data_IF_679967877251
#
_entry.id   IF_679967877251
#
_cell.length_a   1.000
_cell.length_b   1.000
_cell.length_c   1.000
_cell.angle_alpha   90.00
_cell.angle_beta   90.00
_cell.angle_gamma   90.00
#
_symmetry.space_group_name_H-M   'P 1'
#
loop_
_entity.id
_entity.type
_entity.pdbx_description
1 polymer ?
#
# COMPACT_ATOMS: atom_id res chain seq x y z
N UNK A 1 -19.85 14.21 -8.40
CA UNK A 1 -19.23 12.31 -8.41
C UNK A 1 -18.54 12.25 -9.53
N UNK A 2 -17.32 12.36 -9.25
CA UNK A 2 -16.15 12.52 -9.78
C UNK A 2 -14.99 10.93 -9.91
N UNK A 3 -15.20 10.61 -10.62
CA UNK A 3 -14.51 9.32 -10.88
C UNK A 3 -12.91 9.93 -11.08
N UNK A 4 -11.90 9.37 -11.40
CA UNK A 4 -10.56 10.20 -11.87
C UNK A 4 -10.30 8.97 -12.89
N UNK A 5 -9.41 9.60 -13.78
CA UNK A 5 -9.28 8.51 -15.02
C UNK A 5 -7.49 9.17 -15.37
N UNK A 6 -6.57 7.89 -15.21
CA UNK A 6 -5.41 8.21 -15.94
C UNK A 6 -5.44 7.46 -17.28
N UNK A 7 -5.06 7.72 -18.37
CA UNK A 7 -5.43 7.34 -19.95
C UNK A 7 -3.75 7.27 -20.85
N UNK A 8 -2.55 5.94 -20.25
CA UNK A 8 -1.61 6.20 -20.91
C UNK A 8 -0.52 7.49 -20.74
N UNK A 9 -0.73 7.98 -19.05
CA UNK A 9 0.16 8.82 -18.90
C UNK A 9 1.48 9.24 -18.42
N UNK A 10 2.30 9.78 -18.94
CA UNK A 10 3.83 9.51 -19.00
C UNK A 10 4.09 10.97 -18.35
N UNK A 11 4.82 10.98 -17.48
CA UNK A 11 6.07 11.93 -17.50
C UNK A 11 6.97 11.73 -17.37
N UNK A 12 7.73 12.72 -17.91
CA UNK A 12 8.99 12.74 -18.04
C UNK A 12 10.15 14.38 -18.07
N UNK A 13 11.03 13.74 -17.10
CA UNK A 13 12.06 14.89 -16.70
C UNK A 13 13.63 14.76 -17.24
N UNK A 14 13.95 15.75 -18.44
CA UNK A 14 14.51 14.80 -19.81
C UNK A 14 14.41 13.57 -20.48
N UNK A 15 15.27 13.17 -19.96
CA UNK A 15 15.37 11.81 -20.54
C UNK A 15 14.66 10.66 -19.44
N UNK A 16 14.39 11.16 -18.54
CA UNK A 16 14.02 10.03 -16.79
C UNK A 16 12.47 9.90 -17.12
N UNK A 17 11.62 8.45 -17.23
CA UNK A 17 10.32 8.96 -17.72
C UNK A 17 9.99 8.52 -15.78
N UNK A 18 9.32 9.08 -15.38
CA UNK A 18 9.27 9.48 -13.71
C UNK A 18 7.84 8.38 -13.50
N UNK A 19 7.12 9.04 -14.33
CA UNK A 19 5.94 7.92 -14.83
C UNK A 19 6.02 7.75 -15.73
N UNK A 20 5.75 6.13 -16.35
CA UNK A 20 5.24 5.71 -18.16
C UNK A 20 4.10 5.16 -18.29
N UNK A 21 3.57 5.08 -19.12
CA UNK A 21 2.55 4.68 -19.63
C UNK A 21 0.97 4.23 -18.55
N UNK A 22 1.13 5.11 -17.34
CA UNK A 22 0.25 5.13 -16.51
C UNK A 22 -1.06 4.77 -16.69
N UNK A 23 -1.83 4.03 -16.82
CA UNK A 23 -3.44 3.95 -16.92
C UNK A 23 -4.16 3.47 -15.91
N UNK A 24 -5.00 4.35 -14.84
CA UNK A 24 -5.47 3.74 -14.03
C UNK A 24 -7.14 4.43 -13.92
N UNK A 25 -7.78 4.00 -13.51
CA UNK A 25 -9.24 4.21 -13.28
C UNK A 25 -9.64 4.63 -11.57
N UNK A 26 -10.50 5.48 -11.39
CA UNK A 26 -10.70 5.60 -9.61
C UNK A 26 -11.98 6.17 -9.94
N UNK A 27 -13.11 5.23 -8.78
CA UNK A 27 -14.44 4.88 -8.75
C UNK A 27 -14.64 5.93 -7.79
N UNK A 28 -15.85 6.88 -8.21
CA UNK A 28 -16.57 7.82 -7.43
C UNK A 28 -16.85 7.23 -6.03
N UNK A 29 -15.91 8.25 -4.87
CA UNK A 29 -16.39 7.47 -3.55
C UNK A 29 -15.22 6.33 -3.43
N UNK A 30 -14.56 5.69 -3.80
CA UNK A 30 -13.11 4.74 -3.21
C UNK A 30 -12.26 5.73 -2.70
N UNK A 31 -11.84 4.72 -1.71
CA UNK A 31 -10.10 5.00 -1.30
C UNK A 31 -8.99 4.78 -2.17
N UNK A 32 -8.96 4.99 -3.18
CA UNK A 32 -7.22 4.35 -3.95
C UNK A 32 -5.93 4.79 -2.82
N UNK A 33 -5.00 3.51 -2.61
CA UNK A 33 -4.36 4.06 -2.04
C UNK A 33 -2.77 3.65 -3.19
N UNK A 34 -2.04 4.71 -3.75
CA UNK A 34 -0.80 4.50 -4.75
C UNK A 34 0.38 4.10 -3.62
N UNK A 35 1.26 3.03 -3.37
CA UNK A 35 1.96 2.11 -3.09
C UNK A 35 2.83 1.76 -3.48
N UNK A 36 4.13 1.96 -3.16
CA UNK A 36 5.47 1.29 -3.64
C UNK A 36 6.63 2.56 -3.18
N UNK A 37 8.37 1.64 -3.51
CA UNK A 37 9.25 2.12 -3.18
C UNK A 37 9.19 3.40 -3.53
N UNK A 38 10.31 4.56 -3.02
CA UNK A 38 10.79 6.05 -3.01
C UNK A 38 11.35 5.71 -4.48
N UNK A 39 11.19 7.00 -5.04
CA UNK A 39 10.97 7.24 -6.69
C UNK A 39 10.19 6.78 -7.37
N UNK A 40 9.26 5.86 -7.22
CA UNK A 40 8.84 5.10 -8.80
C UNK A 40 7.66 5.76 -9.02
N UNK A 41 7.40 7.07 -9.08
CA UNK A 41 6.29 7.91 -9.35
C UNK A 41 5.10 8.26 -8.60
N UNK A 42 4.85 8.23 -7.52
CA UNK A 42 3.32 7.98 -6.89
C UNK A 42 2.99 9.34 -6.81
N UNK A 43 4.50 10.14 -5.97
CA UNK A 43 4.25 11.82 -5.93
C UNK A 43 3.85 12.60 -7.07
N UNK A 44 4.60 12.11 -8.42
CA UNK A 44 4.56 12.57 -9.45
C UNK A 44 3.02 12.42 -10.36
N UNK A 45 2.74 11.32 -9.73
CA UNK A 45 1.18 11.05 -10.85
C UNK A 45 0.35 11.63 -9.67
N UNK A 46 0.32 11.96 -8.59
CA UNK A 46 -0.59 12.81 -7.06
C UNK A 46 -0.52 14.09 -8.08
N UNK A 47 0.42 15.01 -8.01
CA UNK A 47 0.84 15.92 -8.83
C UNK A 47 0.21 16.04 -10.30
N UNK A 48 0.44 15.64 -10.87
CA UNK A 48 -0.29 15.80 -12.51
C UNK A 48 -1.49 15.63 -12.06
N UNK A 49 -2.46 14.72 -11.57
CA UNK A 49 -3.76 14.93 -11.08
C UNK A 49 -3.92 16.57 -10.55
N UNK A 50 -2.84 16.62 -9.41
CA UNK A 50 -3.36 18.25 -8.80
C UNK A 50 -2.77 19.60 -9.61
N UNK A 51 -2.59 18.88 -11.05
CA UNK A 51 -2.18 20.21 -12.04
C UNK A 51 -1.02 21.05 -11.23
N UNK A 52 -0.30 20.48 -10.32
CA UNK A 52 1.22 21.30 -9.88
C UNK A 52 2.59 20.74 -10.38
N UNK A 53 2.02 19.44 -11.93
CA UNK A 53 2.85 18.91 -12.84
C UNK A 53 2.38 18.77 -13.83
N UNK A 54 2.96 19.52 -14.77
CA UNK A 54 2.18 19.15 -16.30
C UNK A 54 2.14 17.73 -17.15
N UNK A 55 1.52 17.09 -17.66
CA UNK A 55 1.84 15.59 -17.77
C UNK A 55 2.32 15.93 -19.51
N UNK A 56 3.37 14.95 -19.61
CA UNK A 56 4.02 14.79 -20.78
C UNK A 56 3.48 14.33 -22.56
N UNK A 57 2.59 13.02 -21.69
CA UNK A 57 1.75 12.37 -22.80
C UNK A 57 0.42 12.09 -21.86
N UNK A 58 -0.80 11.65 -23.17
CA UNK A 58 -1.76 10.92 -21.82
C UNK A 58 -2.62 12.02 -21.46
N UNK A 59 -3.45 11.39 -21.07
CA UNK A 59 -5.01 12.06 -20.34
C UNK A 59 -5.05 11.78 -19.09
N UNK A 60 -5.34 12.81 -18.16
CA UNK A 60 -6.02 12.86 -16.71
C UNK A 60 -7.36 13.49 -16.80
N UNK A 61 -8.27 13.23 -16.43
CA UNK A 61 -9.55 13.35 -16.45
C UNK A 61 -9.94 13.19 -15.00
N UNK A 62 -11.34 14.28 -14.15
CA UNK A 62 -11.82 14.00 -13.43
C UNK A 62 -13.33 14.49 -13.95
N UNK A 63 -14.34 13.39 -13.40
CA UNK A 63 -15.61 13.14 -14.44
C UNK A 63 -15.37 13.07 -15.63
N UNK A 64 -16.31 13.64 -16.68
CA UNK A 64 -15.88 13.88 -18.13
C UNK A 64 -15.03 14.73 -18.54
N UNK A 65 -14.77 15.60 -17.36
CA UNK A 65 -14.00 16.50 -17.44
C UNK A 65 -12.14 16.34 -17.61
N UNK A 66 -11.28 16.79 -19.38
CA UNK A 66 -9.98 16.89 -19.18
C UNK A 66 -9.23 17.64 -18.53
N UNK A 67 -8.74 17.62 -17.97
CA UNK A 67 -7.81 18.74 -16.76
C UNK A 67 -6.63 18.95 -16.79
N UNK A 68 -5.65 18.27 -18.31
CA UNK A 68 -4.08 18.24 -18.72
C UNK A 68 -4.16 19.73 -18.32
N UNK A 69 -4.90 21.00 -18.81
CA UNK A 69 -4.97 22.21 -19.18
C UNK A 69 -5.62 23.29 -18.06
N UNK A 70 -5.97 22.43 -17.26
CA UNK A 70 -6.60 22.85 -16.53
C UNK A 70 -6.18 23.41 -14.77
N UNK A 71 -5.74 24.97 -14.19
CA UNK A 71 -5.24 25.18 -13.70
C UNK A 71 -5.69 24.68 -12.13
N UNK A 72 -5.03 24.06 -11.08
CA UNK A 72 -5.27 23.62 -9.80
C UNK A 72 -6.29 24.02 -9.07
N UNK A 73 -6.78 25.33 -9.26
CA UNK A 73 -7.63 26.24 -8.63
C UNK A 73 -9.17 25.79 -8.70
N UNK A 74 -9.27 25.46 -10.26
CA UNK A 74 -10.13 25.37 -10.71
C UNK A 74 -10.22 23.53 -10.95
N UNK A 75 -9.38 23.00 -10.62
CA UNK A 75 -9.99 21.75 -10.74
C UNK A 75 -10.89 20.94 -9.75
N UNK A 76 -11.33 21.74 -8.68
CA UNK A 76 -12.43 21.19 -7.63
C UNK A 76 -11.67 20.22 -6.94
N UNK A 77 -10.55 19.95 -6.46
CA UNK A 77 -9.57 19.22 -5.66
C UNK A 77 -9.15 19.93 -4.71
N UNK A 78 -8.87 18.59 -3.47
CA UNK A 78 -8.01 19.33 -2.06
C UNK A 78 -6.48 18.54 -1.95
N UNK A 79 -5.95 18.90 -1.72
CA UNK A 79 -4.50 18.48 -1.29
C UNK A 79 -4.31 18.80 -0.26
N UNK A 80 -3.92 17.75 0.59
CA UNK A 80 -3.25 17.58 1.92
C UNK A 80 -1.47 16.90 1.65
N UNK A 81 -0.61 18.07 2.01
CA UNK A 81 0.73 17.55 1.82
C UNK A 81 1.71 16.93 3.02
N UNK A 82 2.54 16.38 2.90
CA UNK A 82 3.66 16.13 3.65
C UNK A 82 3.89 16.51 4.78
N UNK A 83 4.43 17.93 4.10
CA UNK A 83 5.23 18.99 5.84
C UNK A 83 3.58 19.69 6.38
N UNK A 84 2.13 19.47 5.91
CA UNK A 84 1.33 20.04 6.60
C UNK A 84 0.65 21.19 5.91
N UNK A 85 1.92 21.92 5.98
CA UNK A 85 1.93 23.66 4.68
C UNK A 85 1.06 24.28 5.61
N UNK A 86 1.07 24.65 7.10
CA UNK A 86 0.35 25.47 8.13
C UNK A 86 0.82 26.77 7.70
N UNK A 87 0.31 28.03 7.56
CA UNK A 87 0.81 29.56 8.00
C UNK A 87 0.68 29.83 9.64
N UNK A 88 2.07 29.89 10.01
CA UNK A 88 2.06 29.64 11.38
C UNK A 88 2.03 30.93 12.13
N UNK A 89 1.69 31.68 11.66
CA UNK A 89 1.40 33.01 11.90
C UNK A 89 -0.04 33.48 12.35
N UNK A 90 -1.23 32.66 11.75
CA UNK A 90 -2.67 32.73 11.17
C UNK A 90 -2.71 31.85 12.67
N UNK A 91 -4.38 31.69 13.19
CA UNK A 91 -4.65 30.89 14.19
C UNK A 91 -4.87 29.88 12.82
N UNK A 92 -5.81 28.62 13.45
CA UNK A 92 -6.34 27.28 13.44
C UNK A 92 -7.51 27.81 12.17
N UNK A 93 -8.19 28.78 12.74
CA UNK A 93 -9.76 29.29 12.49
C UNK A 93 -8.95 29.77 10.77
N UNK A 94 -8.05 30.75 10.85
CA UNK A 94 -7.66 31.69 9.86
C UNK A 94 -7.04 30.32 8.63
N UNK A 95 -6.68 29.68 9.03
CA UNK A 95 -5.76 28.26 8.57
C UNK A 95 -6.70 27.45 7.46
N UNK A 96 -8.12 27.45 8.16
CA UNK A 96 -8.85 26.79 7.31
C UNK A 96 -9.20 27.73 6.64
N UNK A 97 -10.01 29.02 6.71
CA UNK A 97 -11.24 30.02 6.24
C UNK A 97 -10.27 30.79 5.03
N UNK A 98 -8.50 30.75 4.80
CA UNK A 98 -7.83 31.02 3.78
C UNK A 98 -8.54 31.39 2.31
N UNK A 99 -8.15 29.60 2.02
CA UNK A 99 -9.17 29.30 0.61
C UNK A 99 -10.50 30.03 0.63
N UNK A 100 -11.33 30.05 1.08
CA UNK A 100 -12.49 30.19 1.45
C UNK A 100 -12.21 32.10 1.30
N UNK A 101 -11.85 32.79 1.52
CA UNK A 101 -11.67 34.18 1.96
C UNK A 101 -10.66 34.57 0.56
N UNK A 102 -9.99 34.13 -0.19
CA UNK A 102 -9.56 33.89 -1.59
C UNK A 102 -10.37 34.13 -2.59
N UNK A 103 -11.13 33.51 -2.51
CA UNK A 103 -12.59 32.98 -3.46
C UNK A 103 -13.78 33.66 -3.34
N UNK A 104 -13.57 34.88 -2.18
CA UNK A 104 -14.96 35.75 -1.39
C UNK A 104 -16.11 34.82 -1.11
N UNK A 105 -15.95 33.90 -0.60
CA UNK A 105 -16.96 33.05 -0.23
C UNK A 105 -17.82 34.15 1.57
N UNK A 106 -18.84 34.50 1.30
CA UNK A 106 -19.31 35.15 2.13
C UNK A 106 -18.76 34.73 4.12
N UNK A 107 -19.06 35.88 4.61
CA UNK A 107 -18.48 35.03 6.01
C UNK A 107 -19.05 34.29 6.40
N UNK A 108 -20.76 34.65 6.80
CA UNK A 108 -21.26 33.48 7.34
C UNK A 108 -21.10 32.24 6.86
N UNK A 109 -20.68 31.94 5.76
CA UNK A 109 -21.01 30.42 5.16
C UNK A 109 -19.60 29.85 5.63
N UNK A 110 -18.52 30.67 5.75
CA UNK A 110 -17.15 30.53 5.91
C UNK A 110 -17.47 29.98 7.38
N UNK A 111 -17.64 30.78 8.38
CA UNK A 111 -18.03 30.56 9.91
C UNK A 111 -18.41 29.15 9.95
N UNK A 112 -20.08 28.72 9.12
CA UNK A 112 -20.61 27.45 9.50
C UNK A 112 -19.49 26.53 8.90
N UNK A 113 -18.93 26.74 7.77
CA UNK A 113 -17.77 25.42 6.84
C UNK A 113 -16.68 25.18 7.91
N UNK A 114 -15.99 26.14 8.54
CA UNK A 114 -15.21 26.14 9.33
C UNK A 114 -15.54 24.90 10.69
N UNK A 115 -16.78 25.67 11.45
CA UNK A 115 -17.54 24.71 12.36
C UNK A 115 -17.80 23.56 12.54
N UNK A 116 -18.15 23.02 10.98
CA UNK A 116 -19.09 21.65 10.78
C UNK A 116 -17.45 21.05 10.69
N UNK A 117 -16.36 21.33 9.97
CA UNK A 117 -15.13 20.68 9.41
C UNK A 117 -14.49 20.31 11.06
N UNK A 118 -14.63 21.58 11.69
CA UNK A 118 -13.77 21.16 13.25
C UNK A 118 -14.19 20.59 13.89
N UNK A 119 -15.90 20.77 13.89
CA UNK A 119 -16.21 19.24 14.60
C UNK A 119 -16.51 17.88 14.08
N UNK A 120 -16.19 17.62 13.00
CA UNK A 120 -15.94 16.62 12.48
C UNK A 120 -14.28 16.25 12.57
N UNK A 121 -13.75 16.41 12.93
CA UNK A 121 -11.93 16.43 13.17
C UNK A 121 -11.64 16.92 14.35
N UNK A 122 -12.58 16.91 15.78
CA UNK A 122 -12.94 16.97 16.89
C UNK A 122 -11.71 18.31 17.39
N UNK A 123 -11.38 19.11 16.48
CA UNK A 123 -10.40 20.58 17.30
C UNK A 123 -11.58 22.05 16.96
N UNK A 124 -12.19 22.00 17.26
CA UNK A 124 -13.15 22.89 17.59
C UNK A 124 -12.92 24.01 18.83
N UNK A 125 -11.97 23.07 20.19
CA UNK A 125 -11.32 24.01 21.16
C UNK A 125 -9.67 24.48 20.52
N UNK A 126 -9.82 23.86 19.38
CA UNK A 126 -8.25 24.62 19.15
C UNK A 126 -8.20 25.64 17.47
N UNK A 127 -9.44 26.29 17.67
CA UNK A 127 -9.06 27.18 16.72
C UNK A 127 -9.09 28.60 16.41
N UNK A 128 -8.48 28.99 17.91
CA UNK A 128 -8.10 30.32 18.04
C UNK A 128 -6.31 29.82 18.36
N UNK A 129 -6.05 29.07 18.19
CA UNK A 129 -4.64 28.55 18.66
C UNK A 129 -3.89 28.66 17.60
N UNK A 130 -2.13 29.08 17.71
CA UNK A 130 -1.51 29.13 16.30
C UNK A 130 -1.06 27.33 16.10
N UNK A 131 -0.27 27.31 15.03
CA UNK A 131 0.19 25.58 14.50
C UNK A 131 1.48 25.35 15.65
N UNK A 132 2.14 26.69 16.14
CA UNK A 132 2.93 26.23 16.95
C UNK A 132 2.78 25.24 18.31
N UNK A 133 1.55 25.67 18.82
CA UNK A 133 0.71 25.15 20.39
C UNK A 133 0.02 23.88 20.12
N UNK A 134 -0.03 23.18 19.04
CA UNK A 134 -1.14 22.32 18.54
C UNK A 134 0.82 20.99 18.39
N UNK A 135 0.22 19.68 18.73
CA UNK A 135 0.86 18.76 18.61
C UNK A 135 1.00 18.20 17.23
N UNK A 136 1.81 17.10 16.65
CA UNK A 136 1.91 16.87 15.07
C UNK A 136 0.48 16.25 14.76
N UNK A 137 0.08 15.68 15.61
CA UNK A 137 -1.30 15.21 14.98
C UNK A 137 -2.79 15.86 14.83
N UNK A 138 -2.49 17.30 15.75
CA UNK A 138 -3.82 18.47 15.36
C UNK A 138 -3.58 19.04 14.54
N UNK A 139 -2.33 19.62 14.08
CA UNK A 139 -1.83 20.08 12.90
C UNK A 139 -1.93 19.51 11.94
N UNK A 140 -1.75 18.02 11.46
CA UNK A 140 -2.23 17.23 10.94
C UNK A 140 -3.86 16.95 10.30
N UNK A 141 -4.85 17.74 11.70
CA UNK A 141 -6.02 17.34 11.68
C UNK A 141 -6.25 18.47 11.29
N UNK A 142 -5.61 19.73 11.45
CA UNK A 142 -5.95 21.08 10.51
C UNK A 142 -5.52 21.14 9.18
N UNK A 143 -4.29 20.31 8.89
CA UNK A 143 -3.90 20.03 7.66
C UNK A 143 -5.24 19.38 6.50
N UNK A 144 -5.81 18.86 7.02
CA UNK A 144 -7.04 18.52 6.57
C UNK A 144 -8.37 19.18 6.47
N UNK A 145 -8.83 19.43 7.82
CA UNK A 145 -9.36 20.26 7.78
C UNK A 145 -9.64 21.66 6.68
N UNK A 146 -8.28 22.29 6.07
CA UNK A 146 -7.91 23.16 5.53
C UNK A 146 -8.67 22.65 3.84
N UNK A 147 -8.49 21.06 3.74
CA UNK A 147 -9.00 20.56 2.32
C UNK A 147 -10.56 20.31 2.71
N UNK A 148 -11.26 19.97 3.53
CA UNK A 148 -12.42 19.58 3.78
C UNK A 148 -13.24 20.90 3.68
N UNK A 149 -13.12 22.41 4.28
CA UNK A 149 -13.79 23.48 4.01
C UNK A 149 -13.80 23.44 2.79
N UNK A 150 -13.35 23.39 1.53
CA UNK A 150 -13.32 23.52 0.52
C UNK A 150 -14.86 22.89 -0.34
N UNK A 151 -14.83 21.59 0.20
CA UNK A 151 -15.75 20.32 0.00
C UNK A 151 -15.40 20.18 -1.41
N UNK A 152 -14.36 19.39 -1.96
CA UNK A 152 -13.87 19.36 -3.22
C UNK A 152 -14.35 17.85 -3.81
N UNK A 153 -14.29 17.65 -5.27
CA UNK A 153 -14.65 16.60 -5.71
C UNK A 153 -13.91 15.57 -5.13
N UNK A 154 -12.53 15.33 -5.11
CA UNK A 154 -11.52 14.46 -4.60
C UNK A 154 -10.53 15.05 -3.52
N UNK A 155 -10.54 14.39 -2.88
CA UNK A 155 -9.43 14.24 -1.78
C UNK A 155 -7.91 13.74 -2.66
N UNK A 156 -6.68 14.55 -2.06
CA UNK A 156 -5.26 13.83 -2.34
C UNK A 156 -4.47 14.15 -1.03
N UNK A 157 -4.12 13.43 -0.85
CA UNK A 157 -3.04 12.48 0.55
C UNK A 157 -1.71 12.84 -0.34
N UNK A 158 -0.97 13.56 0.00
CA UNK A 158 0.67 13.18 -0.11
C UNK A 158 1.68 12.55 0.70
N UNK A 159 1.53 11.32 1.61
CA UNK A 159 2.44 10.64 2.66
C UNK A 159 1.93 11.83 3.53
N UNK A 160 1.01 12.41 4.22
CA UNK A 160 0.27 13.21 5.37
C UNK A 160 0.72 12.33 6.78
N UNK A 161 0.96 11.10 6.76
CA UNK A 161 1.80 10.46 8.13
C UNK A 161 2.92 10.54 8.39
N UNK A 162 3.76 10.77 7.68
CA UNK A 162 5.04 10.02 7.70
C UNK A 162 5.92 10.76 8.73
N UNK A 163 5.71 12.36 8.78
CA UNK A 163 5.90 12.88 10.42
C UNK A 163 5.76 13.01 11.67
N UNK A 164 4.68 11.57 11.56
CA UNK A 164 4.06 11.05 12.55
C UNK A 164 4.71 9.76 13.50
N UNK A 165 4.65 9.91 14.98
CA UNK A 165 5.35 8.43 15.76
C UNK A 165 4.56 7.39 14.86
N UNK A 166 5.20 6.19 15.70
CA UNK A 166 3.98 5.17 15.66
C UNK A 166 2.68 4.81 16.02
N UNK A 167 2.66 5.42 17.58
CA UNK A 167 1.22 5.53 17.73
C UNK A 167 0.12 6.19 17.27
N UNK A 168 1.10 7.78 17.34
CA UNK A 168 0.11 8.78 16.45
C UNK A 168 -0.50 8.27 15.06
N UNK A 169 0.36 7.39 14.16
CA UNK A 169 0.16 6.99 13.00
C UNK A 169 -1.06 5.88 12.84
N UNK A 170 -1.06 5.16 13.95
CA UNK A 170 -2.28 3.82 14.10
C UNK A 170 -3.76 4.75 14.31
N UNK A 171 -3.32 5.94 15.27
CA UNK A 171 -4.41 6.50 15.98
C UNK A 171 -5.11 6.93 14.29
N UNK A 172 -4.17 7.91 13.71
CA UNK A 172 -5.01 8.88 12.91
C UNK A 172 -5.58 8.26 11.23
N UNK A 173 -4.86 7.25 11.16
CA UNK A 173 -5.24 6.08 10.08
C UNK A 173 -6.66 5.64 10.30
N UNK A 174 -6.47 5.37 11.47
CA UNK A 174 -8.38 5.23 11.81
C UNK A 174 -9.43 6.79 11.79
N UNK A 175 -8.28 7.44 11.79
CA UNK A 175 -9.27 8.62 11.78
C UNK A 175 -9.28 8.55 10.29
N UNK A 176 -8.49 8.90 9.51
CA UNK A 176 -8.69 8.89 8.21
C UNK A 176 -9.68 8.41 7.56
N UNK A 177 -9.59 6.79 7.41
CA UNK A 177 -10.65 5.95 7.26
C UNK A 177 -12.23 5.97 7.79
N UNK A 178 -12.54 6.72 9.22
CA UNK A 178 -13.73 6.79 9.48
C UNK A 178 -14.11 8.28 8.91
N UNK A 179 -13.37 9.63 8.51
CA UNK A 179 -13.59 10.64 7.84
C UNK A 179 -13.78 10.52 6.55
N UNK A 180 -12.93 9.25 5.49
CA UNK A 180 -13.31 8.72 4.23
C UNK A 180 -15.15 8.28 4.75
N UNK A 181 -15.17 7.44 5.29
CA UNK A 181 -16.58 6.90 5.84
C UNK A 181 -17.65 8.03 5.59
N UNK A 182 -17.71 8.54 6.55
CA UNK A 182 -18.48 10.14 6.71
C UNK A 182 -18.87 10.96 5.25
N UNK A 183 -17.66 11.04 4.93
CA UNK A 183 -17.57 12.30 3.73
C UNK A 183 -18.17 11.94 2.43
N UNK A 184 -17.93 10.34 2.29
CA UNK A 184 -18.18 9.44 1.17
C UNK A 184 -17.56 10.77 -0.53
N UNK A 185 -16.61 10.18 -0.49
CA UNK A 185 -15.50 11.65 -1.54
C UNK A 185 -14.80 10.79 -1.95
N UNK A 186 -14.50 10.36 -2.96
CA UNK A 186 -13.08 10.07 -3.67
C UNK A 186 -11.79 10.75 -3.15
N UNK A 187 -10.85 9.39 -2.66
CA UNK A 187 -9.93 9.81 -1.31
C UNK A 187 -8.82 9.05 -2.77
N UNK A 188 -7.62 9.89 -3.03
CA UNK A 188 -6.20 9.17 -3.79
C UNK A 188 -5.24 9.33 -2.85
N UNK A 189 -4.56 8.44 -2.20
CA UNK A 189 -3.67 8.86 -1.41
C UNK A 189 -2.47 7.60 -1.13
N UNK A 190 -1.02 8.89 -1.27
CA UNK A 190 0.37 8.32 -1.75
C UNK A 190 0.75 7.91 -0.42
N UNK A 191 1.82 6.43 -0.44
CA UNK A 191 2.63 6.25 1.32
C UNK A 191 3.47 5.48 0.35
N UNK A 192 4.68 4.89 0.97
CA UNK A 192 5.18 4.40 1.43
C UNK A 192 4.76 3.09 2.18
N UNK A 193 3.99 3.19 3.67
CA UNK A 193 3.90 1.93 4.19
C UNK A 193 2.68 1.10 3.75
N UNK A 194 3.26 -0.17 3.66
CA UNK A 194 2.22 -1.21 3.29
C UNK A 194 1.02 -0.79 4.25
N UNK A 195 1.50 -0.92 5.55
CA UNK A 195 0.32 -0.85 6.62
C UNK A 195 -0.62 -0.53 6.42
N UNK A 196 -0.15 1.30 6.04
CA UNK A 196 -1.42 2.09 5.72
C UNK A 196 -2.03 1.84 3.96
N UNK A 197 -1.50 1.31 3.63
CA UNK A 197 -2.46 0.69 2.32
C UNK A 197 -2.88 -0.64 2.76
N UNK A 198 -2.58 -1.17 3.33
CA UNK A 198 -3.35 -2.75 3.57
C UNK A 198 -4.61 -2.38 4.28
N UNK A 199 -4.41 -1.27 5.13
CA UNK A 199 -5.42 -0.76 6.40
C UNK A 199 -6.55 0.29 5.93
N UNK A 200 -6.58 1.08 5.27
CA UNK A 200 -7.21 2.16 4.81
C UNK A 200 -7.97 1.73 3.33
N UNK A 201 -6.74 1.29 2.35
CA UNK A 201 -7.55 1.61 1.25
C UNK A 201 -8.69 0.32 0.52
N UNK A 202 -9.64 1.06 -0.39
CA UNK A 202 -10.38 0.19 -1.21
C UNK A 202 -10.14 -0.95 -2.36
N UNK A 203 -8.88 -0.14 -3.09
CA UNK A 203 -8.21 -0.54 -3.45
C UNK A 203 -6.75 -0.24 -3.27
N UNK A 204 -5.39 -1.05 -3.54
CA UNK A 204 -4.21 -0.62 -3.83
C UNK A 204 -3.75 -0.19 -5.80
N UNK A 205 -3.15 0.49 -5.82
CA UNK A 205 -2.41 0.54 -7.00
C UNK A 205 -0.43 0.39 -6.77
N UNK A 206 -0.24 -0.85 -6.80
CA UNK A 206 1.15 -0.88 -6.58
C UNK A 206 2.28 -0.69 -7.61
N UNK A 207 3.00 0.19 -7.29
CA UNK A 207 4.18 1.02 -8.61
C UNK A 207 5.46 1.33 -8.14
N UNK A 208 6.34 0.66 -9.23
CA UNK A 208 7.83 0.30 -9.82
C UNK A 208 8.25 0.91 -10.13
N UNK A 209 9.10 1.59 -10.78
CA UNK A 209 10.11 2.55 -11.60
C UNK A 209 9.34 3.48 -12.46
N UNK A 210 7.93 3.98 -12.30
CA UNK A 210 7.16 4.61 -13.04
C UNK A 210 5.85 4.02 -13.80
N UNK A 211 6.10 2.48 -13.29
CA UNK A 211 4.88 1.62 -14.23
C UNK A 211 4.12 0.88 -13.07
N UNK A 212 2.83 1.27 -13.46
CA UNK A 212 1.62 0.20 -12.44
C UNK A 212 1.92 -0.88 -12.94
N UNK A 213 2.48 -1.95 -11.21
CA UNK A 213 2.37 -3.12 -11.66
C UNK A 213 1.07 -3.95 -10.68
N UNK A 214 0.03 -3.61 -10.59
CA UNK A 214 -0.98 -4.36 -10.32
C UNK A 214 -2.16 -2.88 -9.29
N UNK A 215 -3.45 -3.49 -9.47
CA UNK A 215 -4.04 -2.42 -9.10
C UNK A 215 -5.37 -3.35 -8.61
N UNK A 216 -5.37 -3.73 -7.15
CA UNK A 216 -6.63 -3.99 -7.02
C UNK A 216 -7.17 -4.62 -5.26
N UNK A 217 -7.88 -4.60 -5.61
CA UNK A 217 -8.26 -4.46 -3.40
C UNK A 217 -6.96 -5.73 -2.32
N UNK A 218 -6.43 -5.03 -1.30
CA UNK A 218 -6.06 -5.07 -0.91
C UNK A 218 -5.52 -6.95 -0.02
N UNK A 219 -6.46 -7.35 -0.38
CA UNK A 219 -6.50 -8.92 0.14
C UNK A 219 -5.84 -9.29 -1.42
N UNK A 220 -6.45 -9.28 -2.56
CA UNK A 220 -5.99 -9.61 -4.37
C UNK A 220 -4.97 -9.32 -4.05
N UNK A 221 -4.41 -8.24 -4.01
CA UNK A 221 -2.97 -7.87 -3.76
C UNK A 221 -2.04 -8.43 -3.13
N UNK A 222 -2.66 -9.29 -1.91
CA UNK A 222 -1.25 -10.09 -0.86
C UNK A 222 -1.47 -11.14 -1.65
N UNK A 223 -2.41 -11.66 -1.67
CA UNK A 223 -2.85 -13.44 -1.73
C UNK A 223 -3.11 -13.51 -3.27
N UNK A 224 -3.08 -12.57 -3.98
CA UNK A 224 -2.80 -13.03 -5.60
C UNK A 224 -1.64 -11.85 -6.06
N UNK A 225 -0.40 -12.11 -6.25
CA UNK A 225 0.25 -10.74 -6.64
C UNK A 225 0.45 -11.15 -8.00
N UNK A 226 0.59 -10.27 -8.79
CA UNK A 226 0.95 -10.23 -10.07
C UNK A 226 2.39 -10.83 -10.98
N UNK A 227 3.12 -10.79 -10.24
CA UNK A 227 4.69 -10.46 -10.07
C UNK A 227 5.56 -10.85 -9.16
N UNK A 228 6.71 -11.42 -8.92
CA UNK A 228 7.80 -11.24 -7.77
C UNK A 228 7.59 -10.27 -6.71
N UNK A 229 8.08 -8.60 -7.74
CA UNK A 229 8.17 -7.60 -6.92
C UNK A 229 6.60 -7.05 -5.93
N UNK A 230 5.91 -7.57 -6.78
CA UNK A 230 4.20 -7.38 -5.96
C UNK A 230 4.56 -7.67 -4.63
N UNK A 231 4.91 -9.06 -5.21
CA UNK A 231 4.39 -10.21 -3.84
C UNK A 231 5.72 -10.32 -2.67
N UNK A 232 6.99 -9.51 -3.17
CA UNK A 232 7.94 -9.11 -2.21
C UNK A 232 7.75 -8.05 -1.45
N UNK A 233 7.21 -7.11 -2.51
CA UNK A 233 6.72 -5.55 -1.70
C UNK A 233 5.71 -5.79 -0.50
N UNK A 234 4.41 -6.12 -1.08
CA UNK A 234 3.65 -6.22 0.03
C UNK A 234 3.48 -7.07 1.07
N UNK A 235 3.59 -7.05 2.25
CA UNK A 235 3.83 -8.17 3.47
C UNK A 235 4.83 -7.43 4.24
N UNK A 236 4.97 -7.69 5.53
CA UNK A 236 5.98 -7.49 6.50
C UNK A 236 5.99 -8.56 7.31
N UNK A 237 6.79 -9.77 7.44
CA UNK A 237 7.93 -9.74 6.05
C UNK A 237 7.32 -10.05 5.08
N UNK A 238 8.55 -9.90 4.28
CA UNK A 238 8.24 -9.85 2.97
C UNK A 238 8.11 -11.55 2.84
N UNK A 239 7.95 -11.79 1.71
CA UNK A 239 7.62 -13.54 0.69
C UNK A 239 8.91 -13.98 0.99
N UNK A 240 9.04 -15.15 1.30
CA UNK A 240 10.20 -15.74 1.01
C UNK A 240 10.25 -16.38 -0.65
N UNK A 241 11.79 -16.13 -1.20
CA UNK A 241 11.80 -16.70 -2.59
C UNK A 241 12.46 -17.59 -2.82
N UNK A 242 12.35 -18.79 -3.44
CA UNK A 242 13.33 -19.90 -3.65
C UNK A 242 13.11 -20.04 -5.01
N UNK A 243 14.70 -20.35 -5.77
CA UNK A 243 15.06 -20.68 -7.48
C UNK A 243 14.54 -22.01 -7.01
N UNK A 244 13.72 -23.02 -7.95
CA UNK A 244 13.41 -24.15 -8.39
C UNK A 244 13.28 -25.13 -9.72
N UNK A 245 13.10 -26.05 -9.74
CA UNK A 245 12.65 -26.57 -10.78
C UNK A 245 11.39 -27.76 -10.62
N UNK A 246 10.21 -26.93 -11.35
CA UNK A 246 8.93 -28.00 -11.37
C UNK A 246 9.47 -29.33 -11.85
N UNK A 247 9.22 -30.14 -11.31
CA UNK A 247 9.17 -31.92 -11.57
C UNK A 247 7.84 -32.05 -12.12
N UNK A 248 8.07 -33.43 -12.57
CA UNK A 248 7.16 -34.42 -11.98
C UNK A 248 7.71 -35.69 -11.64
N UNK A 249 7.09 -35.77 -9.90
CA UNK A 249 7.86 -37.03 -9.31
C UNK A 249 7.07 -38.14 -9.45
N UNK A 250 6.75 -39.14 -10.10
CA UNK A 250 5.76 -40.44 -9.70
C UNK A 250 4.52 -40.02 -10.08
N UNK A 251 3.87 -39.08 -11.18
CA UNK A 251 2.35 -38.50 -11.19
C UNK A 251 2.12 -37.35 -10.37
N UNK A 252 3.17 -37.04 -9.37
CA UNK A 252 2.56 -36.02 -8.37
C UNK A 252 3.58 -34.63 -8.76
N UNK A 253 3.18 -33.34 -9.00
CA UNK A 253 4.48 -32.34 -9.66
C UNK A 253 4.63 -31.58 -8.07
N UNK A 254 6.22 -31.73 -8.34
CA UNK A 254 7.08 -30.95 -6.98
C UNK A 254 7.37 -29.70 -7.21
N UNK A 255 7.78 -28.48 -6.29
CA UNK A 255 9.02 -27.87 -7.06
C UNK A 255 10.22 -28.27 -5.97
N UNK A 256 11.33 -28.91 -6.70
CA UNK A 256 12.50 -28.82 -6.39
C UNK A 256 13.14 -27.48 -6.21
N UNK A 257 14.15 -27.08 -5.07
CA UNK A 257 15.00 -26.47 -4.96
C UNK A 257 16.08 -26.73 -3.94
N UNK A 258 17.07 -26.15 -3.79
CA UNK A 258 18.67 -26.44 -3.28
C UNK A 258 17.95 -26.63 -1.50
N UNK A 259 16.93 -25.92 -0.79
CA UNK A 259 16.44 -25.69 0.49
C UNK A 259 15.49 -26.97 0.74
N UNK A 260 14.63 -26.85 -0.28
CA UNK A 260 13.17 -27.29 -0.07
C UNK A 260 12.02 -28.37 -1.47
N UNK A 261 11.63 -29.37 -1.26
CA UNK A 261 11.02 -30.01 -2.22
C UNK A 261 9.20 -29.99 -1.72
N UNK A 262 8.69 -28.75 -2.43
CA UNK A 262 7.24 -28.61 -2.37
C UNK A 262 6.41 -29.35 -3.01
N UNK A 263 5.67 -30.25 -2.55
CA UNK A 263 4.13 -30.97 -3.38
C UNK A 263 3.21 -29.79 -3.86
N UNK A 264 2.92 -29.75 -5.19
CA UNK A 264 2.35 -29.05 -5.71
C UNK A 264 0.86 -29.57 -5.45
N UNK A 265 -0.23 -28.89 -4.65
CA UNK A 265 -1.41 -29.49 -4.47
C UNK A 265 -2.08 -29.65 -5.86
N UNK A 266 -3.41 -30.29 -5.94
CA UNK A 266 -3.93 -30.72 -6.62
C UNK A 266 -4.48 -29.54 -7.72
N UNK A 267 -5.62 -28.98 -6.94
CA UNK A 267 -6.28 -27.62 -7.04
C UNK A 267 -5.61 -26.21 -8.02
N UNK A 268 -3.79 -26.55 -8.09
CA UNK A 268 -3.05 -26.18 -8.65
C UNK A 268 -2.10 -26.47 -9.76
N UNK A 269 -2.44 -27.80 -9.72
CA UNK A 269 -1.68 -28.61 -11.05
C UNK A 269 -1.87 -28.36 -12.40
N UNK A 270 -3.23 -27.95 -12.85
CA UNK A 270 -3.77 -27.46 -14.24
C UNK A 270 -2.60 -25.86 -14.87
N UNK A 271 -3.08 -25.31 -13.66
CA UNK A 271 -2.54 -24.22 -14.12
C UNK A 271 -0.88 -24.35 -13.92
N UNK A 272 -0.09 -25.16 -13.55
CA UNK A 272 1.33 -25.14 -13.74
C UNK A 272 1.61 -26.15 -14.71
N UNK A 273 0.52 -27.17 -15.49
CA UNK A 273 0.97 -28.00 -16.39
C UNK A 273 2.35 -28.08 -17.67
N UNK A 274 1.83 -26.20 -18.06
CA UNK A 274 2.75 -25.43 -18.64
C UNK A 274 4.36 -25.36 -18.50
N UNK A 275 4.61 -25.74 -17.54
CA UNK A 275 5.86 -25.58 -16.59
C UNK A 275 7.00 -26.43 -16.00
N UNK A 276 6.26 -27.61 -15.93
CA UNK A 276 7.25 -28.96 -16.29
C UNK A 276 8.60 -29.18 -16.55
N UNK A 277 9.53 -29.52 -16.18
CA UNK A 277 10.48 -29.90 -16.40
C UNK A 277 11.62 -27.94 -16.65
N UNK A 278 10.60 -26.69 -16.19
CA UNK A 278 11.03 -25.75 -16.28
C UNK A 278 11.50 -24.72 -15.09
N UNK A 279 12.87 -24.34 -14.83
CA UNK A 279 13.07 -23.00 -13.97
C UNK A 279 11.73 -22.34 -13.49
N UNK A 280 11.30 -22.19 -11.67
CA UNK A 280 10.67 -21.23 -11.66
C UNK A 280 10.76 -20.31 -10.24
N UNK A 281 10.15 -19.89 -9.81
CA UNK A 281 10.26 -19.24 -7.97
C UNK A 281 9.27 -19.36 -7.22
N UNK A 282 9.75 -20.21 -6.61
CA UNK A 282 8.29 -20.15 -5.28
C UNK A 282 8.42 -19.14 -4.51
N UNK A 283 7.53 -18.97 -4.27
CA UNK A 283 7.00 -17.94 -3.10
C UNK A 283 6.23 -18.52 -2.08
N UNK A 284 6.76 -18.28 -1.06
CA UNK A 284 5.84 -18.98 0.10
C UNK A 284 5.96 -18.08 1.77
N UNK A 285 4.68 -17.14 2.07
CA UNK A 285 4.65 -16.42 2.97
C UNK A 285 5.05 -16.69 4.55
N UNK A 286 5.94 -16.00 4.93
CA UNK A 286 6.49 -16.36 6.55
C UNK A 286 5.60 -16.72 7.23
N UNK A 287 4.25 -16.57 7.23
CA UNK A 287 3.02 -16.81 8.12
C UNK A 287 2.68 -18.37 7.60
N UNK A 288 3.11 -18.69 6.34
CA UNK A 288 2.09 -19.59 5.76
C UNK A 288 4.04 -21.16 5.53
N UNK A 289 4.53 -20.65 6.76
CA UNK A 289 5.50 -21.52 7.17
C UNK A 289 5.01 -21.35 9.31
N UNK A 290 4.68 -22.81 9.24
CA UNK A 290 4.49 -23.01 10.68
C UNK A 290 5.65 -23.63 11.39
N UNK A 291 5.79 -23.54 12.66
CA UNK A 291 6.01 -24.92 13.60
C UNK A 291 5.49 -25.84 13.57
N UNK A 292 5.82 -27.04 13.38
CA UNK A 292 4.99 -28.59 12.44
C UNK A 292 4.44 -28.98 13.71
N UNK A 293 5.04 -28.41 15.44
CA UNK A 293 3.79 -29.05 16.40
C UNK A 293 2.77 -27.81 16.79
N UNK A 294 2.74 -26.81 15.64
CA UNK A 294 1.56 -26.09 15.96
C UNK A 294 0.61 -25.50 14.56
N UNK A 295 0.92 -26.88 13.62
CA UNK A 295 0.33 -26.47 11.94
C UNK A 295 -1.35 -26.29 12.57
N UNK A 296 -2.21 -25.16 11.79
CA UNK A 296 -3.59 -25.44 12.00
C UNK A 296 -4.31 -26.45 11.60
N UNK A 297 -5.39 -27.34 12.12
CA UNK A 297 -6.14 -28.55 12.02
C UNK A 297 -5.69 -28.88 10.25
N UNK A 298 -6.57 -27.79 9.38
CA UNK A 298 -6.75 -27.59 8.19
C UNK A 298 -5.57 -27.43 6.80
N UNK A 299 -4.44 -27.33 7.61
CA UNK A 299 -3.90 -26.91 6.66
C UNK A 299 -2.76 -28.49 6.28
N UNK A 300 -2.53 -28.61 4.94
CA UNK A 300 -2.15 -29.37 4.19
C UNK A 300 -0.67 -29.40 3.82
N UNK A 301 0.00 -29.66 4.88
CA UNK A 301 1.30 -29.06 4.44
C UNK A 301 2.52 -29.78 4.09
N UNK A 302 3.58 -29.38 3.81
CA UNK A 302 4.73 -29.93 3.67
C UNK A 302 5.83 -30.12 4.47
N UNK A 303 6.29 -30.72 5.28
CA UNK A 303 7.18 -31.13 6.02
C UNK A 303 8.46 -30.15 5.53
N UNK A 304 9.19 -29.24 6.73
CA UNK A 304 10.62 -28.58 6.15
C UNK A 304 11.74 -28.86 7.37
N UNK A 305 13.15 -29.20 7.36
CA UNK A 305 13.66 -29.10 8.31
C UNK A 305 14.80 -28.09 8.01
N UNK A 306 15.21 -27.22 8.74
CA UNK A 306 16.00 -25.94 9.06
C UNK A 306 16.91 -25.21 10.10
N UNK A 307 17.82 -24.89 9.79
CA UNK A 307 18.81 -24.53 11.45
C UNK A 307 18.06 -23.18 11.14
N UNK A 308 18.29 -22.77 12.61
CA UNK A 308 17.87 -21.54 13.27
C UNK A 308 19.14 -20.83 13.16
N UNK A 309 19.19 -19.55 12.67
CA UNK A 309 19.97 -18.61 12.31
C UNK A 309 19.46 -17.36 13.59
N UNK A 310 18.33 -17.01 13.57
CA UNK A 310 18.06 -15.67 14.28
C UNK A 310 16.45 -16.02 14.97
N UNK A 311 16.72 -15.47 15.83
CA UNK A 311 14.54 -15.55 16.29
C UNK A 311 14.49 -14.15 16.96
N UNK A 312 13.44 -13.18 16.72
CA UNK A 312 13.00 -11.82 17.43
C UNK A 312 11.44 -12.41 17.23
N UNK A 313 11.36 -11.66 18.96
CA UNK A 313 10.25 -11.93 19.67
C UNK A 313 9.28 -10.78 18.65
N UNK A 314 8.33 -10.98 18.56
CA UNK A 314 6.69 -9.70 18.49
C UNK A 314 6.11 -9.49 19.51
N UNK A 315 5.82 -10.40 20.20
CA UNK A 315 4.57 -9.62 21.56
C UNK A 315 4.04 -11.55 21.11
N UNK A 316 3.21 -11.06 20.26
CA UNK A 316 2.05 -12.60 20.19
C UNK A 316 2.71 -13.63 18.98
N UNK A 317 3.94 -13.38 18.60
CA UNK A 317 4.37 -14.45 17.47
C UNK A 317 5.83 -14.18 17.94
N UNK A 318 6.24 -14.98 16.62
CA UNK A 318 8.22 -14.97 16.71
C UNK A 318 8.71 -14.95 15.27
N UNK A 319 9.46 -14.34 14.91
CA UNK A 319 9.88 -14.06 13.36
C UNK A 319 11.05 -15.36 13.25
N UNK A 320 11.42 -16.02 12.85
CA UNK A 320 12.49 -17.11 12.76
C UNK A 320 13.32 -16.85 11.84
N UNK A 321 14.46 -16.69 11.40
CA UNK A 321 15.26 -16.84 10.37
C UNK A 321 16.31 -18.39 10.54
N UNK A 322 15.81 -18.66 9.08
CA UNK A 322 16.12 -19.65 8.88
C UNK A 322 17.12 -20.40 7.99
N UNK A 323 18.26 -21.00 7.72
CA UNK A 323 18.83 -21.52 6.66
C UNK A 323 18.62 -22.80 6.23
N UNK A 324 18.30 -22.80 5.35
CA UNK A 324 18.37 -24.75 4.43
C UNK A 324 18.99 -24.72 3.03
N UNK A 325 19.61 -25.42 2.89
CA UNK A 325 20.64 -25.49 1.24
C UNK A 325 21.56 -24.29 0.98
N UNK A 326 22.10 -23.31 2.32
CA UNK A 326 22.59 -22.43 1.34
C UNK A 326 21.59 -21.44 1.16
N UNK A 327 20.07 -21.36 1.97
CA UNK A 327 19.38 -19.99 1.47
C UNK A 327 19.45 -20.09 2.66
N UNK A 328 18.75 -18.54 3.03
CA UNK A 328 18.01 -18.10 3.84
C UNK A 328 16.61 -17.30 3.92
N UNK A 329 15.82 -17.72 4.60
CA UNK A 329 14.45 -17.17 4.75
C UNK A 329 13.81 -17.14 6.33
N UNK A 330 12.74 -16.37 6.24
CA UNK A 330 11.94 -16.31 7.73
C UNK A 330 10.69 -17.28 7.89
N UNK A 331 10.43 -17.32 8.62
CA UNK A 331 8.91 -18.30 9.20
C UNK A 331 8.46 -17.23 10.32
N UNK A 332 7.33 -17.14 10.12
CA UNK A 332 6.42 -16.58 11.41
C UNK A 332 5.38 -17.38 12.00
N UNK A 333 5.72 -17.93 13.44
CA UNK A 333 5.47 -19.01 13.88
C UNK A 333 4.87 -18.38 15.53
N UNK A 334 4.03 -19.94 16.07
CA UNK A 334 3.51 -19.88 16.97
C UNK A 334 4.70 -19.73 18.56
N UNK A 335 4.20 -18.01 19.11
CA UNK A 335 4.91 -18.00 20.27
C UNK A 335 5.24 -18.90 20.95
N UNK A 336 4.73 -20.10 21.61
CA UNK A 336 5.05 -21.34 22.04
C UNK A 336 6.15 -22.31 21.06
N UNK A 337 6.81 -21.51 20.17
CA UNK A 337 7.67 -22.44 19.54
C UNK A 337 8.74 -22.64 20.75
N UNK A 338 9.83 -23.77 20.24
CA UNK A 338 10.94 -24.36 20.84
C UNK A 338 12.03 -23.88 20.17
N UNK A 339 12.26 -23.36 19.04
CA UNK A 339 12.96 -22.80 17.99
C UNK A 339 13.82 -22.10 18.63
N UNK A 340 15.14 -22.05 18.89
CA UNK A 340 16.54 -21.30 19.83
C UNK A 340 17.65 -21.60 18.73
N UNK A 341 17.91 -20.51 18.58
CA UNK A 341 19.54 -19.93 17.87
C UNK A 341 20.31 -21.21 18.02
N UNK A 342 20.82 -21.21 16.66
CA UNK A 342 21.57 -22.85 16.63
C UNK A 342 21.08 -23.71 16.56
N UNK A 343 20.07 -24.26 16.57
CA UNK A 343 19.10 -25.74 16.43
C UNK A 343 19.00 -25.63 15.39
N UNK A 344 18.46 -27.44 15.27
CA UNK A 344 17.47 -27.44 14.10
C UNK A 344 16.01 -27.37 14.16
N UNK A 345 14.95 -26.83 13.38
CA UNK A 345 13.79 -27.08 13.55
C UNK A 345 12.88 -27.58 12.42
N UNK A 346 12.06 -28.64 13.15
CA UNK A 346 11.38 -29.38 11.82
C UNK A 346 9.94 -27.86 11.56
N UNK A 347 9.55 -27.47 10.41
CA UNK A 347 8.45 -26.64 9.83
C UNK A 347 7.52 -27.15 9.08
N UNK A 348 6.53 -27.03 9.16
CA UNK A 348 5.18 -27.30 7.82
C UNK A 348 5.05 -26.17 6.96
N UNK A 349 5.04 -26.71 5.47
CA UNK A 349 4.89 -25.04 4.76
C UNK A 349 3.15 -25.47 4.32
N UNK A 350 2.46 -24.63 4.38
CA UNK A 350 0.85 -24.73 3.73
C UNK A 350 1.24 -24.55 2.37
N UNK A 351 1.08 -26.07 1.91
CA UNK A 351 0.78 -26.02 0.47
C UNK A 351 0.15 -25.54 -0.71
N UNK A 352 -1.10 -25.03 0.18
CA UNK A 352 -2.57 -24.73 -0.43
C UNK A 352 -2.04 -22.65 -0.64
N UNK A 353 -1.51 -21.96 -0.12
CA UNK A 353 -0.98 -21.23 -0.56
C UNK A 353 0.20 -20.32 -1.60
N UNK A 354 0.91 -21.58 -1.51
CA UNK A 354 2.51 -21.26 -2.61
C UNK A 354 1.87 -20.57 -3.68
N UNK A 355 3.23 -19.70 -4.17
CA UNK A 355 2.78 -19.05 -5.25
C UNK A 355 4.35 -19.44 -6.51
N UNK A 356 3.75 -19.75 -7.72
CA UNK A 356 4.95 -19.90 -8.62
C UNK A 356 4.88 -18.81 -9.78
N UNK A 357 6.48 -18.08 -9.78
CA UNK A 357 6.49 -17.24 -10.85
C UNK A 357 7.42 -17.97 -11.97
N UNK A 358 7.45 -17.36 -12.89
CA UNK A 358 8.19 -17.43 -14.49
C UNK A 358 9.26 -16.89 -13.87
N UNK A 359 10.70 -17.96 -13.89
CA UNK A 359 11.70 -17.32 -13.70
C UNK A 359 12.52 -16.00 -14.60
N UNK A 360 12.26 -16.10 -15.50
CA UNK A 360 12.75 -14.88 -16.77
C UNK A 360 11.33 -14.03 -16.76
N UNK A 361 10.11 -13.97 -16.89
CA UNK A 361 9.38 -12.59 -16.80
C UNK A 361 9.17 -12.15 -15.70
N UNK A 362 9.40 -12.89 -14.23
CA UNK A 362 8.95 -12.93 -12.94
C UNK A 362 7.40 -12.90 -12.92
N UNK A 363 6.42 -13.09 -13.90
CA UNK A 363 5.26 -12.89 -13.60
C UNK A 363 4.80 -14.11 -13.12
N UNK A 364 3.71 -13.85 -12.25
CA UNK A 364 3.07 -14.99 -11.37
C UNK A 364 2.51 -16.00 -12.68
N UNK A 365 2.76 -17.19 -12.40
CA UNK A 365 2.21 -18.28 -13.10
C UNK A 365 0.56 -18.48 -13.27
N UNK A 366 -0.19 -17.64 -11.89
CA UNK A 366 -1.71 -18.25 -11.84
C UNK A 366 -2.02 -16.63 -11.59
#
# INVERSE_FOLDING_TARGET
>A
MANVHFEGVTKRFGDVAAVNNFTLEVADKEFLVLVGPSGCGKTTALRMLAGLEETTEGTVSIGARVVNDVPPKDRDIAMVFQSYALYPHMSVYDNMAFGLKLRKVPKAQIKERVGRAAATLGIEMLLDRKPKQLSGGQRQRVAVGRAIVREPSVFLFDEPLSNLDAKLRVQTRAEISKLHQQLQTTFIYVTHDQVEAMTMATRIAVMKDGVLQQCDTPQAVYSTPANIFVAGFIGSPSMNFFEGTLENSNGQLVVTSKALQIPIPESKRQAYAAYVGKPVTLGIRPEDIHDAQFVPPDVKSAPISAKVDITEMMGNEIYVYLVSGGMSFVARVDPRTSARVGGDVKLAVNTANIHLFDRTTELAIT
#
